data_IF_317204034958
#
_entry.id   IF_317204034958
#
_cell.length_a   1.000
_cell.length_b   1.000
_cell.length_c   1.000
_cell.angle_alpha   90.00
_cell.angle_beta   90.00
_cell.angle_gamma   90.00
#
_symmetry.space_group_name_H-M   'P 1'
#
loop_
_entity.id
_entity.type
_entity.pdbx_description
1 polymer ?
#
# COMPACT_ATOMS: atom_id res chain seq x y z
N UNK A 1 6.47 -8.91 13.67
CA UNK A 1 5.57 -8.33 14.84
C UNK A 1 4.61 -8.16 12.91
N UNK A 2 3.44 -8.79 12.86
CA UNK A 2 2.47 -8.32 11.72
C UNK A 2 2.17 -7.27 11.81
N UNK A 3 1.80 -6.53 10.95
CA UNK A 3 1.09 -5.16 10.51
C UNK A 3 0.39 -5.23 9.12
N UNK A 4 -1.23 -5.28 9.28
CA UNK A 4 -1.72 -6.36 7.91
C UNK A 4 -2.74 -5.43 8.03
N UNK A 5 -2.98 -5.03 6.69
CA UNK A 5 -4.45 -4.11 6.17
C UNK A 5 -5.56 -5.47 5.58
N UNK A 6 -6.72 -5.78 5.84
CA UNK A 6 -7.42 -6.32 5.05
C UNK A 6 -8.53 -5.66 4.54
N UNK A 7 -8.56 -5.44 3.31
CA UNK A 7 -9.72 -5.31 2.36
C UNK A 7 -10.36 -6.28 2.09
N UNK A 8 -11.79 -6.31 2.92
CA UNK A 8 -12.78 -7.21 2.55
C UNK A 8 -14.07 -6.80 2.95
N UNK A 9 -15.12 -6.23 2.06
CA UNK A 9 -17.03 -6.06 2.41
C UNK A 9 -17.57 -7.07 3.29
N UNK A 10 -16.89 -8.66 2.68
CA UNK A 10 -18.10 -9.47 3.58
C UNK A 10 -17.35 -9.48 4.99
N UNK A 11 -18.35 -9.23 6.05
CA UNK A 11 -17.84 -9.17 7.53
C UNK A 11 -17.18 -10.70 8.03
N UNK A 12 -17.60 -11.60 7.15
CA UNK A 12 -17.66 -12.99 7.67
C UNK A 12 -16.33 -13.08 7.54
N UNK A 13 -15.92 -13.08 6.06
CA UNK A 13 -14.87 -13.37 5.53
C UNK A 13 -13.74 -12.63 6.28
N UNK A 14 -14.03 -11.19 6.36
CA UNK A 14 -13.22 -10.38 7.05
C UNK A 14 -12.64 -10.98 8.49
N UNK A 15 -13.83 -11.44 9.42
CA UNK A 15 -13.58 -12.09 10.48
C UNK A 15 -12.59 -13.10 10.49
N UNK A 16 -13.44 -14.00 9.71
CA UNK A 16 -12.13 -15.48 9.49
C UNK A 16 -10.61 -15.21 9.07
N UNK A 17 -10.35 -14.08 8.18
CA UNK A 17 -9.39 -13.83 7.37
C UNK A 17 -8.45 -13.20 8.86
N UNK A 18 -9.00 -12.45 9.72
CA UNK A 18 -8.30 -11.35 10.95
C UNK A 18 -8.16 -12.60 12.22
N UNK A 19 -8.69 -13.43 12.29
CA UNK A 19 -9.12 -14.79 13.03
C UNK A 19 -7.81 -15.44 12.77
N UNK A 20 -7.69 -16.30 11.36
CA UNK A 20 -6.53 -16.64 10.96
C UNK A 20 -5.21 -15.85 10.85
N UNK A 21 -4.89 -14.58 10.77
CA UNK A 21 -3.42 -13.93 10.89
C UNK A 21 -3.56 -14.06 12.19
N UNK A 22 -4.26 -13.58 13.21
CA UNK A 22 -3.87 -13.49 14.46
C UNK A 22 -3.36 -14.51 15.39
N UNK A 23 -4.16 -16.13 14.97
CA UNK A 23 -3.45 -17.84 15.15
C UNK A 23 -2.19 -17.90 14.44
N UNK A 24 -1.69 -17.21 13.17
CA UNK A 24 -0.31 -17.52 13.32
C UNK A 24 0.75 -16.14 13.31
N UNK A 25 0.30 -15.58 13.90
CA UNK A 25 0.98 -14.11 14.94
C UNK A 25 -0.13 -13.61 16.16
N UNK A 26 0.24 -14.44 17.50
CA UNK A 26 -0.95 -13.28 18.29
C UNK A 26 -0.55 -11.57 18.67
N UNK A 27 0.42 -11.03 18.07
CA UNK A 27 1.18 -9.86 18.39
C UNK A 27 0.71 -8.95 17.30
N UNK A 28 -0.01 -9.89 16.08
CA UNK A 28 -0.20 -9.34 14.77
C UNK A 28 -1.55 -7.86 15.01
N UNK A 29 -1.60 -6.93 14.67
CA UNK A 29 -1.66 -5.69 14.25
C UNK A 29 -2.38 -5.62 13.04
N UNK A 30 -3.91 -6.14 13.12
CA UNK A 30 -4.97 -6.72 11.89
C UNK A 30 -5.78 -5.26 11.85
N UNK A 31 -5.70 -4.69 10.70
CA UNK A 31 -6.93 -3.43 10.32
C UNK A 31 -7.83 -4.01 9.18
N UNK A 32 -9.56 -4.15 9.50
CA UNK A 32 -10.02 -3.88 8.39
C UNK A 32 -10.50 -2.70 7.83
N UNK A 33 -10.80 -2.77 6.57
CA UNK A 33 -11.39 -1.77 6.14
C UNK A 33 -12.26 -2.66 4.73
N UNK A 34 -13.47 -1.67 4.36
CA UNK A 34 -14.80 -2.29 3.58
C UNK A 34 -14.12 -1.81 1.81
N UNK A 35 -13.73 -0.79 2.13
CA UNK A 35 -13.62 0.09 0.53
C UNK A 35 -11.91 0.37 0.21
N UNK A 36 -11.98 0.52 -0.82
CA UNK A 36 -10.63 1.23 -1.37
C UNK A 36 -10.17 2.48 -1.07
N UNK A 37 -11.27 3.31 -0.87
CA UNK A 37 -10.94 4.78 -0.70
C UNK A 37 -10.32 4.46 0.80
N UNK A 38 -11.07 4.12 1.82
CA UNK A 38 -10.35 3.89 3.02
C UNK A 38 -9.72 3.01 3.26
N UNK A 39 -9.08 1.92 2.66
CA UNK A 39 -7.59 1.34 2.39
C UNK A 39 -6.54 2.56 2.20
N UNK A 40 -6.87 3.13 1.14
CA UNK A 40 -5.70 4.48 0.39
C UNK A 40 -5.82 5.61 1.42
N UNK A 41 -6.21 5.67 2.48
CA UNK A 41 -6.74 6.55 3.65
C UNK A 41 -5.39 5.94 4.53
N UNK A 42 -6.08 4.87 4.78
CA UNK A 42 -4.86 4.18 6.01
C UNK A 42 -3.53 3.87 5.38
N UNK A 43 -3.31 4.01 4.15
CA UNK A 43 -2.09 3.42 3.52
C UNK A 43 -1.13 5.18 3.80
N UNK A 44 -2.08 6.05 3.56
CA UNK A 44 -1.16 7.33 3.72
C UNK A 44 -0.75 7.84 4.95
N UNK A 45 0.74 7.79 4.74
CA UNK A 45 1.73 8.14 6.16
C UNK A 45 1.86 6.81 6.77
N UNK A 46 1.45 5.44 6.52
CA UNK A 46 1.55 4.56 7.30
C UNK A 46 2.90 3.72 6.72
N UNK A 47 4.12 4.01 7.74
CA UNK A 47 5.39 3.20 7.34
C UNK A 47 4.92 1.64 8.44
N UNK A 48 5.32 1.07 8.02
CA UNK A 48 5.26 -0.45 8.52
C UNK A 48 4.35 -1.83 8.06
N UNK A 49 3.74 -1.37 7.15
CA UNK A 49 2.79 -2.64 6.67
C UNK A 49 3.43 -3.52 5.85
N UNK A 50 3.33 -4.84 6.49
CA UNK A 50 4.23 -6.44 6.49
C UNK A 50 3.17 -6.81 5.43
N UNK A 51 2.10 -6.69 5.36
CA UNK A 51 1.04 -7.48 4.71
C UNK A 51 -0.66 -6.82 4.33
N UNK A 52 -0.92 -6.60 2.89
CA UNK A 52 -2.02 -6.82 2.53
C UNK A 52 -3.31 -7.75 1.86
N UNK A 53 -4.04 -7.70 2.53
CA UNK A 53 -4.94 -9.23 2.01
C UNK A 53 -6.48 -8.27 1.03
N UNK A 54 -6.33 -8.15 -0.03
CA UNK A 54 -7.20 -7.39 -1.16
C UNK A 54 -8.04 -7.91 -1.89
N UNK A 55 -9.36 -8.02 -1.30
CA UNK A 55 -10.43 -8.20 -1.97
C UNK A 55 -10.55 -7.62 -3.30
N UNK A 56 -10.83 -7.68 -5.26
CA UNK A 56 -11.41 -7.65 -6.47
C UNK A 56 -12.69 -7.32 -6.16
N UNK A 57 -13.19 -6.37 -6.05
CA UNK A 57 -14.58 -6.55 -5.71
C UNK A 57 -15.43 -6.59 -7.29
N UNK A 58 -15.13 -5.79 -8.13
CA UNK A 58 -15.99 -5.61 -9.20
C UNK A 58 -14.76 -5.18 -10.42
N UNK A 59 -14.92 -5.17 -12.01
CA UNK A 59 -14.25 -4.31 -12.83
C UNK A 59 -14.12 -3.08 -12.69
N UNK A 60 -14.81 -2.37 -12.26
CA UNK A 60 -14.73 -0.91 -11.91
C UNK A 60 -13.96 -0.35 -11.20
N UNK A 61 -14.27 -1.15 -9.84
CA UNK A 61 -13.00 -1.02 -8.53
C UNK A 61 -11.48 -1.45 -9.02
N UNK A 62 -10.89 -2.38 -10.03
CA UNK A 62 -10.66 -3.18 -10.74
C UNK A 62 -9.34 -2.06 -10.51
N UNK A 63 -9.42 -0.82 -10.99
CA UNK A 63 -8.48 0.22 -11.26
C UNK A 63 -7.81 0.50 -9.97
N UNK A 64 -8.66 0.99 -9.30
CA UNK A 64 -8.07 1.71 -7.94
C UNK A 64 -7.28 0.60 -6.93
N UNK A 65 -8.03 -0.34 -7.18
CA UNK A 65 -7.49 -1.57 -6.08
C UNK A 65 -6.15 -2.20 -6.70
N UNK A 66 -5.96 -2.20 -8.10
CA UNK A 66 -4.30 -2.42 -8.81
C UNK A 66 -3.49 -0.68 -8.27
N UNK A 67 -4.20 0.19 -8.33
CA UNK A 67 -3.19 1.35 -7.69
C UNK A 67 -2.63 0.88 -6.32
N UNK A 68 -4.08 0.35 -5.38
CA UNK A 68 -3.35 0.37 -4.05
C UNK A 68 -2.23 -0.99 -3.76
N UNK A 69 -3.07 -1.77 -5.19
CA UNK A 69 -1.83 -3.35 -4.36
C UNK A 69 -0.27 -2.57 -4.85
N UNK A 70 -0.65 -1.76 -5.81
CA UNK A 70 0.84 -1.08 -6.42
C UNK A 70 1.50 -0.26 -5.75
N UNK A 71 0.70 0.48 -4.90
CA UNK A 71 1.56 1.24 -3.48
C UNK A 71 1.48 0.53 -2.63
N UNK A 72 1.11 -0.72 -2.03
CA UNK A 72 1.34 -1.64 -0.69
C UNK A 72 2.60 -2.57 -1.52
N UNK A 73 2.93 -2.68 -2.72
CA UNK A 73 4.04 -3.56 -2.34
C UNK A 73 4.76 -2.76 -3.03
N UNK A 74 5.03 -1.32 -3.21
CA UNK A 74 6.34 -0.35 -3.41
C UNK A 74 6.49 0.08 -2.09
N UNK A 75 5.64 -0.41 -1.44
CA UNK A 75 6.10 0.01 -0.02
C UNK A 75 6.81 -1.18 0.87
N UNK A 76 7.37 -2.34 0.13
CA UNK A 76 7.82 -3.53 0.58
C UNK A 76 6.99 -4.00 0.88
N UNK A 77 5.52 -4.04 1.57
CA UNK A 77 4.22 -5.28 1.83
C UNK A 77 4.21 -6.24 0.80
N UNK A 78 4.27 -7.42 1.57
CA UNK A 78 3.34 -8.74 0.43
C UNK A 78 2.06 -8.54 0.43
N UNK A 79 1.28 -8.82 -0.98
CA UNK A 79 0.09 -8.52 -0.89
C UNK A 79 -0.68 -10.28 -1.22
N UNK A 80 -1.71 -10.12 -1.01
CA UNK A 80 -2.39 -11.12 -1.04
C UNK A 80 -3.65 -11.22 -1.81
N UNK A 81 -4.26 -11.27 -3.03
CA UNK A 81 -5.63 -11.29 -3.62
C UNK A 81 -6.36 -12.51 -3.67
N UNK A 82 -7.22 -12.03 -2.82
CA UNK A 82 -8.40 -12.42 -2.49
C UNK A 82 -9.55 -13.45 -3.39
N UNK A 83 -9.99 -14.18 -3.48
CA UNK A 83 -10.76 -15.02 -4.33
C UNK A 83 -10.51 -14.84 -6.04
N UNK A 84 -9.03 -14.42 -6.38
CA UNK A 84 -8.35 -14.11 -7.59
C UNK A 84 -7.44 -16.07 -7.85
N UNK A 85 -7.82 -16.13 -9.17
CA UNK A 85 -7.45 -17.18 -9.55
C UNK A 85 -5.86 -16.94 -10.77
N UNK A 86 -5.66 -16.02 -10.64
CA UNK A 86 -4.55 -15.37 -11.30
C UNK A 86 -3.96 -14.17 -10.81
N UNK A 87 -3.09 -13.81 -10.76
CA UNK A 87 -2.49 -12.32 -10.61
C UNK A 87 -2.31 -11.33 -12.14
N UNK A 88 -3.73 -10.15 -12.30
CA UNK A 88 -4.01 -9.61 -13.45
C UNK A 88 -2.78 -9.61 -13.80
N UNK A 89 -2.86 -9.68 -15.33
CA UNK A 89 -1.53 -9.07 -16.38
C UNK A 89 -1.88 -7.64 -16.69
N UNK A 90 -0.54 -7.73 -17.08
CA UNK A 90 -0.15 -6.16 -18.01
C UNK A 90 0.27 -4.88 -16.29
N UNK A 91 -0.16 -5.51 -15.02
CA UNK A 91 0.46 -4.69 -13.76
C UNK A 91 1.68 -5.05 -13.56
N UNK A 92 2.48 -3.84 -13.64
CA UNK A 92 4.04 -4.14 -12.99
C UNK A 92 3.99 -3.78 -11.16
N UNK A 93 3.93 -5.21 -10.90
CA UNK A 93 4.42 -4.76 -9.03
C UNK A 93 5.48 -4.57 -8.84
N UNK A 94 6.17 -4.12 -7.72
CA UNK A 94 7.33 -4.23 -7.54
C UNK A 94 8.10 -4.53 -6.04
N UNK A 95 6.69 -5.25 -5.94
CA UNK A 95 6.96 -6.25 -4.88
C UNK A 95 6.34 -7.88 -4.95
N UNK A 96 6.22 -8.39 -3.54
CA UNK A 96 5.59 -9.52 -3.61
C UNK A 96 3.66 -9.62 -3.92
N UNK A 97 3.37 -10.47 -4.73
CA UNK A 97 1.93 -10.18 -5.23
C UNK A 97 1.43 -11.69 -5.03
N UNK A 98 0.78 -12.31 -4.58
CA UNK A 98 0.10 -13.88 -4.25
C UNK A 98 -1.25 -13.64 -4.54
N UNK A 99 -1.78 -14.87 -4.48
CA UNK A 99 -3.49 -15.33 -4.79
C UNK A 99 -3.97 -16.31 -3.56
N UNK A 100 -5.31 -15.72 -3.03
CA UNK A 100 -5.31 -16.94 -1.91
C UNK A 100 -6.67 -17.26 -2.63
N UNK A 101 -7.18 -18.50 -4.10
CA UNK A 101 -9.10 -18.73 -4.37
C UNK A 101 -9.64 -19.22 -2.58
N UNK A 102 -10.82 -18.51 -3.33
CA UNK A 102 -11.95 -19.21 -2.35
C UNK A 102 -12.52 -20.73 -2.26
N UNK A 103 -12.78 -21.37 -1.94
CA UNK A 103 -12.43 -20.79 -0.14
C UNK A 103 -11.04 -21.54 0.03
N UNK A 104 -10.82 -20.41 1.12
CA UNK A 104 -9.58 -20.49 1.88
C UNK A 104 -9.32 -21.62 3.11
N UNK A 105 -8.31 -22.01 3.88
CA UNK A 105 -7.95 -22.32 5.23
C UNK A 105 -6.93 -22.10 5.83
N UNK A 106 -6.83 -21.83 7.26
CA UNK A 106 -5.99 -20.87 8.00
C UNK A 106 -4.68 -21.53 7.53
N UNK A 107 -4.46 -22.68 7.07
CA UNK A 107 -3.16 -23.29 7.10
C UNK A 107 -2.70 -22.57 5.77
N UNK A 108 -3.55 -22.00 4.67
CA UNK A 108 -2.70 -21.22 4.01
C UNK A 108 -2.49 -19.91 3.96
N UNK A 109 -3.39 -19.37 5.23
CA UNK A 109 -2.94 -17.88 5.16
C UNK A 109 -1.81 -18.02 6.17
N UNK A 110 -1.31 -19.02 7.02
CA UNK A 110 -0.23 -19.16 7.88
C UNK A 110 1.01 -19.20 6.67
N UNK A 111 0.84 -19.70 5.68
CA UNK A 111 1.78 -19.95 4.84
C UNK A 111 2.50 -19.22 4.13
N UNK A 112 1.12 -18.06 4.19
CA UNK A 112 1.25 -16.91 3.08
C UNK A 112 2.01 -15.35 4.03
N UNK A 113 2.01 -15.44 5.55
CA UNK A 113 2.52 -14.61 6.55
C UNK A 113 3.79 -15.14 6.81
N UNK A 114 4.50 -16.85 6.94
CA UNK A 114 5.78 -17.21 7.48
C UNK A 114 6.64 -16.96 6.15
N UNK A 115 6.39 -16.76 4.43
CA UNK A 115 7.37 -16.15 3.70
C UNK A 115 8.13 -14.78 3.90
N UNK A 116 8.90 -14.63 4.30
CA UNK A 116 9.60 -13.56 4.53
C UNK A 116 9.42 -12.53 3.35
N UNK A 117 9.42 -11.50 3.23
CA UNK A 117 9.38 -10.38 2.09
C UNK A 117 10.73 -10.42 1.43
N UNK A 118 10.92 -10.49 0.00
CA UNK A 118 12.08 -10.25 -0.61
C UNK A 118 13.11 -9.38 0.03
N UNK A 119 14.16 -9.27 0.63
CA UNK A 119 15.16 -7.73 0.50
C UNK A 119 14.98 -6.95 -0.09
N UNK A 120 14.93 -6.12 0.47
CA UNK A 120 14.59 -4.69 -0.57
C UNK A 120 15.64 -4.80 -1.48
N UNK A 121 15.78 -3.96 -2.96
CA UNK A 121 16.65 -4.03 -4.08
C UNK A 121 17.72 -3.46 -3.39
N UNK A 122 19.30 -3.98 -2.85
CA UNK A 122 20.16 -3.32 -2.72
C UNK A 122 20.78 -2.68 -4.05
N UNK A 123 20.17 -1.37 -4.16
CA UNK A 123 21.15 -0.26 -4.77
C UNK A 123 22.65 -0.13 -4.49
N UNK A 124 23.17 -1.04 -5.61
CA UNK A 124 24.40 -1.50 -5.97
C UNK A 124 24.80 -0.44 -6.75
N UNK A 125 25.19 0.61 -6.09
CA UNK A 125 25.77 2.05 -6.37
C UNK A 125 26.92 2.34 -5.56
N UNK A 126 28.06 1.21 -5.29
CA UNK A 126 29.33 1.59 -4.82
C UNK A 126 30.36 1.98 -5.74
N UNK A 127 29.85 2.60 -6.38
CA UNK A 127 31.34 3.20 -7.27
C UNK A 127 32.54 3.38 -6.54
N UNK A 128 33.62 3.62 -6.64
CA UNK A 128 34.70 4.28 -5.84
C UNK A 128 35.20 5.61 -5.65
N UNK A 129 35.44 5.47 -4.82
CA UNK A 129 36.16 7.04 -3.97
C UNK A 129 37.06 7.09 -4.53
N UNK A 130 36.49 8.49 -5.71
CA UNK A 130 37.20 9.38 -6.36
C UNK A 130 37.57 11.05 -4.89
N UNK A 131 38.12 11.19 -3.99
CA UNK A 131 38.62 12.30 -3.74
C UNK A 131 38.50 13.05 -4.79
N UNK A 132 38.36 14.32 -5.09
CA UNK A 132 39.01 15.38 -5.45
C UNK A 132 38.10 16.66 -4.66
N UNK A 133 39.18 18.01 -4.18
CA UNK A 133 39.10 18.91 -3.80
C UNK A 133 38.77 20.04 -4.34
N UNK A 134 37.76 20.98 -3.84
CA UNK A 134 38.70 22.51 -4.25
C UNK A 134 36.97 23.00 -5.07
N UNK A 135 36.08 24.06 -4.90
CA UNK A 135 36.83 25.12 -4.09
C UNK A 135 35.17 26.12 -3.98
N UNK A 136 35.27 26.88 -2.63
CA UNK A 136 34.17 28.14 -2.43
C UNK A 136 34.37 28.62 -3.38
N UNK A 137 33.02 29.18 -3.37
CA UNK A 137 32.71 30.71 -3.82
C UNK A 137 31.45 31.21 -3.54
N UNK A 138 31.43 32.14 -3.29
CA UNK A 138 30.22 33.20 -2.47
C UNK A 138 29.64 33.82 -3.20
N UNK A 139 28.21 33.54 -3.93
CA UNK A 139 27.25 35.02 -3.88
C UNK A 139 25.88 34.90 -3.50
N UNK A 140 25.52 35.33 -2.81
CA UNK A 140 24.57 36.66 -3.06
C UNK A 140 23.35 36.87 -3.76
N UNK A 141 22.41 37.50 -2.96
CA UNK A 141 21.30 38.04 -2.72
C UNK A 141 20.12 38.46 -3.59
N UNK A 142 18.84 38.46 -2.68
CA UNK A 142 17.72 39.01 -3.69
C UNK A 142 16.60 37.79 -4.05
N UNK A 143 15.44 37.58 -3.86
CA UNK A 143 14.62 38.52 -2.93
C UNK A 143 12.86 38.32 -3.65
N UNK A 144 12.01 38.72 -2.73
CA UNK A 144 10.43 38.81 -3.17
C UNK A 144 9.96 37.92 -3.76
N UNK A 145 8.97 37.46 -3.21
CA UNK A 145 7.17 37.72 -2.80
C UNK A 145 7.02 36.98 -4.22
N UNK A 146 6.13 36.32 -3.92
CA UNK A 146 4.44 35.80 -4.67
C UNK A 146 3.48 35.34 -3.89
N UNK A 147 2.35 35.81 -2.85
CA UNK A 147 1.35 34.76 -2.68
C UNK A 147 0.25 34.35 -3.60
N UNK A 148 0.28 33.16 -3.35
CA UNK A 148 -0.84 33.00 -4.63
C UNK A 148 -2.57 33.52 -4.30
N UNK A 149 -3.23 33.76 -4.86
CA UNK A 149 -4.89 34.30 -5.10
C UNK A 149 -5.63 33.61 -4.67
N UNK A 150 -6.11 33.77 -3.70
CA UNK A 150 -7.55 33.30 -2.96
C UNK A 150 -8.88 33.94 -4.10
N UNK A 151 -9.69 33.26 -4.93
CA UNK A 151 -10.61 33.21 -5.33
C UNK A 151 -11.68 32.49 -5.00
N UNK A 152 -12.72 32.85 -4.14
CA UNK A 152 -13.63 32.64 -3.56
C UNK A 152 -14.96 32.00 -4.72
N UNK A 153 -15.29 31.15 -4.42
CA UNK A 153 -16.62 30.47 -5.04
C UNK A 153 -17.69 30.81 -4.39
N UNK A 154 -18.79 31.52 -4.74
CA UNK A 154 -19.68 32.47 -4.04
C UNK A 154 -20.91 31.02 -3.81
N UNK A 155 -21.23 30.79 -3.25
CA UNK A 155 -22.73 30.02 -3.21
C UNK A 155 -23.39 31.25 -3.07
N UNK A 156 -24.41 30.92 -3.42
CA UNK A 156 -26.35 30.34 -3.50
C UNK A 156 -27.31 30.83 -4.27
N UNK A 157 -27.70 29.22 -4.56
CA UNK A 157 -29.08 29.54 -5.02
C UNK A 157 -30.15 29.69 -4.00
N UNK A 158 -31.33 30.19 -4.67
CA UNK A 158 -32.68 30.81 -4.27
C UNK A 158 -33.84 30.66 -5.16
N UNK A 159 -34.56 29.37 -5.45
CA UNK A 159 -35.71 28.79 -5.88
C UNK A 159 -36.86 28.94 -4.90
N UNK A 160 -37.68 30.27 -4.93
CA UNK A 160 -38.99 29.86 -4.72
C UNK A 160 -40.02 29.12 -5.46
#
# INVERSE_FOLDING_TARGET
MLDVLILEPDPIIALDLSEAVRAADRRARVELVETVSEACGRCAGRAGLTHGFVRMLSEKEQAEAQDLVATLTCSGATVVLLGAEAVPEGVAFRGRVTCLPFPFSAHQVDRLLGTPPPPPPTDVTTGPALTRRRACLAAGHMGLASQPSVEACSRTGTKA
#
